data_IF_408906025846
#
_entry.id   IF_408906025846
#
_cell.length_a   1.000
_cell.length_b   1.000
_cell.length_c   1.000
_cell.angle_alpha   90.00
_cell.angle_beta   90.00
_cell.angle_gamma   90.00
#
_symmetry.space_group_name_H-M   'P 1'
#
loop_
_entity.id
_entity.type
_entity.pdbx_description
1 polymer ?
#
# COMPACT_ATOMS: atom_id res chain seq x y z
N UNK A 1 11.58 8.09 10.36
CA UNK A 1 12.60 7.61 11.10
C UNK A 1 12.73 6.37 11.61
N UNK A 2 11.20 5.98 12.37
CA UNK A 2 11.77 4.38 13.40
C UNK A 2 11.80 3.14 11.80
N UNK A 3 11.07 3.30 10.77
CA UNK A 3 11.80 2.49 9.70
C UNK A 3 13.05 2.84 9.18
N UNK A 4 13.78 3.88 9.11
CA UNK A 4 15.08 3.88 8.62
C UNK A 4 16.26 3.47 9.97
N UNK A 5 15.53 3.58 11.05
CA UNK A 5 16.66 2.84 12.23
C UNK A 5 16.48 1.30 12.34
N UNK A 6 15.63 0.74 12.17
CA UNK A 6 15.04 -0.97 11.72
C UNK A 6 15.44 -1.64 11.12
N UNK A 7 15.30 -0.51 9.63
CA UNK A 7 15.68 -1.33 8.47
C UNK A 7 15.14 -2.55 7.73
N UNK A 8 13.35 -2.55 7.98
CA UNK A 8 12.85 -4.20 7.92
C UNK A 8 12.92 -3.99 6.42
N UNK A 9 13.57 -5.18 5.79
CA UNK A 9 13.67 -5.83 4.64
C UNK A 9 12.16 -4.97 3.74
N UNK A 10 11.56 -6.03 4.21
CA UNK A 10 9.95 -5.96 3.33
C UNK A 10 8.97 -5.67 4.07
N UNK A 11 8.33 -4.08 4.66
CA UNK A 11 6.98 -3.91 5.35
C UNK A 11 5.40 -3.86 4.64
N UNK A 12 4.50 -4.46 5.24
CA UNK A 12 3.46 -4.85 4.88
C UNK A 12 2.43 -3.97 6.02
N UNK A 13 1.91 -2.91 5.24
CA UNK A 13 0.84 -2.14 5.62
C UNK A 13 -0.28 -2.39 5.39
N UNK A 14 -1.61 -3.03 6.69
CA UNK A 14 -2.80 -3.52 6.62
C UNK A 14 -3.66 -1.97 7.08
N UNK A 15 -4.17 -1.55 6.54
CA UNK A 15 -5.27 -0.33 6.84
C UNK A 15 -6.60 -1.03 6.47
N UNK A 16 -7.79 -0.10 6.79
CA UNK A 16 -9.25 -0.03 6.34
C UNK A 16 -9.11 0.85 5.20
N UNK A 17 -10.22 0.78 4.35
CA UNK A 17 -10.02 2.10 2.91
C UNK A 17 -10.30 3.48 4.09
N UNK A 18 -9.84 4.29 2.88
CA UNK A 18 -10.01 5.61 3.19
C UNK A 18 -8.81 6.18 4.47
N UNK A 19 -7.93 5.44 4.84
CA UNK A 19 -7.11 5.84 5.85
C UNK A 19 -5.80 6.43 5.26
N UNK A 20 -5.44 7.00 3.61
CA UNK A 20 -4.48 7.58 3.83
C UNK A 20 -3.13 6.42 3.13
N UNK A 21 -3.38 5.25 2.72
CA UNK A 21 -2.69 4.18 2.41
C UNK A 21 -1.75 4.71 1.05
N UNK A 22 -3.00 5.09 0.16
CA UNK A 22 -1.79 5.97 -0.89
C UNK A 22 -1.05 6.88 -0.99
N UNK A 23 -2.07 7.90 0.07
CA UNK A 23 -0.20 9.45 -0.02
C UNK A 23 0.77 9.13 0.60
N UNK A 24 0.40 7.90 1.94
CA UNK A 24 2.10 7.71 2.53
C UNK A 24 2.36 7.08 1.41
N UNK A 25 2.00 6.00 0.85
CA UNK A 25 3.16 5.61 -0.29
C UNK A 25 3.69 6.35 -1.41
N UNK A 26 2.82 7.48 -1.46
CA UNK A 26 3.32 8.62 -2.48
C UNK A 26 4.07 9.66 -2.01
N UNK A 27 3.95 9.59 -0.27
CA UNK A 27 4.83 10.86 0.31
C UNK A 27 6.17 9.80 0.66
N UNK A 28 6.27 8.53 0.59
CA UNK A 28 7.61 7.40 1.16
C UNK A 28 8.26 7.82 -0.59
N UNK A 29 7.78 7.45 -1.93
CA UNK A 29 7.99 7.86 -2.85
C UNK A 29 8.85 8.77 -2.70
N UNK A 30 8.30 10.06 -2.54
CA UNK A 30 8.44 11.34 -3.25
C UNK A 30 9.83 11.77 -2.33
N UNK A 31 9.50 10.90 -1.31
CA UNK A 31 11.00 11.45 -0.08
C UNK A 31 12.22 10.69 -0.59
N UNK A 32 12.16 9.51 -1.06
CA UNK A 32 13.50 8.35 -1.84
C UNK A 32 13.75 8.28 -3.33
N UNK A 33 12.76 8.52 -3.88
CA UNK A 33 13.22 9.00 -4.99
C UNK A 33 14.22 10.24 -5.81
N UNK A 34 15.03 8.93 -6.98
CA UNK A 34 15.91 10.41 -7.17
C UNK A 34 14.95 10.61 -8.54
N UNK A 35 15.02 12.20 -8.27
CA UNK A 35 14.80 12.63 -9.45
C UNK A 35 15.26 13.91 -10.18
N UNK A 36 14.65 14.35 -10.91
CA UNK A 36 15.73 15.69 -11.44
C UNK A 36 14.91 17.27 -10.49
N UNK A 37 14.31 17.29 -10.27
CA UNK A 37 13.71 18.05 -9.44
C UNK A 37 13.87 17.95 -7.98
N UNK A 38 14.16 18.84 -7.17
CA UNK A 38 14.69 18.56 -5.98
C UNK A 38 13.31 18.66 -4.66
N UNK A 39 12.88 17.94 -4.68
CA UNK A 39 11.42 17.32 -3.80
C UNK A 39 12.07 17.49 -2.20
N UNK A 40 13.28 17.58 -2.22
CA UNK A 40 13.78 17.98 -0.36
C UNK A 40 12.79 19.41 0.01
N UNK A 41 12.63 20.12 -0.82
CA UNK A 41 11.51 20.88 -0.64
C UNK A 41 10.01 20.56 0.30
N UNK A 42 9.65 19.54 -0.03
CA UNK A 42 8.63 19.00 0.61
C UNK A 42 8.38 18.73 2.17
N UNK A 43 9.95 18.24 2.87
CA UNK A 43 10.06 17.77 4.05
C UNK A 43 11.06 18.48 4.62
N UNK A 44 11.77 19.69 4.08
CA UNK A 44 12.49 20.57 4.93
C UNK A 44 12.22 21.11 6.26
N UNK A 45 10.31 21.46 6.41
CA UNK A 45 9.87 21.99 7.43
C UNK A 45 9.30 21.01 8.38
N UNK A 46 9.34 19.54 8.09
CA UNK A 46 8.80 18.60 8.38
C UNK A 46 9.97 17.89 10.09
N UNK A 47 9.37 17.11 10.44
CA UNK A 47 9.67 16.25 11.93
C UNK A 47 11.53 15.60 11.12
N UNK A 48 10.90 14.93 10.11
CA UNK A 48 11.71 13.59 9.31
C UNK A 48 13.21 14.36 9.63
N UNK A 49 13.60 15.64 8.79
CA UNK A 49 14.68 16.63 8.99
C UNK A 49 14.91 16.96 10.09
N UNK A 50 14.21 17.15 10.68
CA UNK A 50 14.77 17.92 12.14
C UNK A 50 15.58 16.81 13.01
N UNK A 51 15.93 15.55 12.22
CA UNK A 51 16.44 14.51 13.34
C UNK A 51 17.49 14.17 12.86
N UNK A 52 18.17 14.99 11.98
CA UNK A 52 19.46 15.60 10.90
C UNK A 52 20.04 14.50 10.12
N UNK A 53 21.58 14.78 9.92
CA UNK A 53 22.23 14.44 8.63
C UNK A 53 22.14 12.62 7.83
N UNK A 54 21.54 12.39 9.06
CA UNK A 54 21.35 10.44 8.54
C UNK A 54 20.48 10.29 7.97
N UNK A 55 18.90 11.36 8.18
CA UNK A 55 17.70 10.84 7.46
C UNK A 55 17.49 11.87 6.47
N UNK A 56 18.24 12.85 6.19
CA UNK A 56 18.33 14.18 5.16
C UNK A 56 19.10 12.96 4.38
N UNK A 57 20.35 12.58 4.63
CA UNK A 57 20.93 11.86 2.91
C UNK A 57 20.29 10.51 2.27
N UNK A 58 18.82 10.16 3.38
CA UNK A 58 18.51 9.56 2.19
C UNK A 58 17.30 9.87 1.57
N UNK A 59 16.87 11.03 1.43
CA UNK A 59 15.92 11.80 0.56
C UNK A 59 16.94 11.56 -0.66
N UNK A 60 15.83 11.95 -1.75
CA UNK A 60 15.78 11.76 -3.01
C UNK A 60 17.45 10.81 -3.51
N UNK A 61 17.30 9.71 -2.97
CA UNK A 61 18.68 9.17 -3.41
C UNK A 61 18.57 8.04 -4.20
N UNK A 62 17.27 6.95 -4.09
CA UNK A 62 17.21 5.75 -4.27
C UNK A 62 16.20 6.15 -5.46
N UNK A 63 16.52 5.25 -6.63
CA UNK A 63 16.11 4.94 -7.51
C UNK A 63 14.33 3.98 -7.04
N UNK A 64 13.15 4.12 -7.32
CA UNK A 64 11.38 3.40 -6.92
C UNK A 64 11.07 2.96 -8.16
N UNK A 65 10.50 1.82 -7.65
CA UNK A 65 9.81 0.92 -8.54
C UNK A 65 8.29 0.92 -7.66
N UNK A 66 7.41 1.31 -8.38
CA UNK A 66 6.19 2.51 -7.93
C UNK A 66 4.85 1.19 -8.47
N UNK A 67 4.38 0.55 -8.46
CA UNK A 67 3.23 -0.38 -8.36
C UNK A 67 1.88 0.11 -7.75
N UNK A 68 0.64 0.26 -8.47
CA UNK A 68 -0.56 0.67 -7.68
C UNK A 68 -1.73 -0.46 -8.57
N UNK A 69 -1.73 -1.72 -7.49
CA UNK A 69 -3.26 -2.49 -8.28
C UNK A 69 -4.42 -1.87 -8.11
N UNK A 70 -4.74 -0.89 -7.19
CA UNK A 70 -5.76 0.18 -7.56
C UNK A 70 -7.11 -0.25 -8.48
N UNK A 71 -6.22 -0.25 -9.65
CA UNK A 71 -7.51 -0.41 -10.80
C UNK A 71 -7.59 -1.72 -11.47
N UNK A 72 -7.09 -2.51 -10.51
CA UNK A 72 -6.60 -4.08 -11.56
C UNK A 72 -7.98 -4.69 -10.90
N UNK A 73 -9.02 -4.45 -11.79
CA UNK A 73 -10.56 -5.09 -11.08
C UNK A 73 -11.07 -5.54 -12.10
N UNK A 74 -10.53 -6.71 -12.64
CA UNK A 74 -11.37 -7.15 -14.04
C UNK A 74 -12.29 -8.75 -13.60
N UNK A 75 -12.98 -8.91 -14.51
CA UNK A 75 -13.75 -10.29 -14.35
C UNK A 75 -13.31 -11.35 -15.18
N UNK A 76 -12.02 -11.43 -15.63
CA UNK A 76 -11.23 -12.97 -15.90
C UNK A 76 -9.85 -12.61 -15.64
N UNK A 77 -9.04 -13.71 -15.46
CA UNK A 77 -7.66 -13.41 -15.27
C UNK A 77 -7.00 -12.80 -16.84
N UNK A 78 -7.70 -13.45 -17.64
CA UNK A 78 -7.15 -12.55 -19.39
C UNK A 78 -7.15 -11.13 -19.20
N UNK A 79 -8.18 -10.25 -18.66
CA UNK A 79 -7.60 -8.81 -18.74
C UNK A 79 -7.30 -8.28 -17.60
N UNK A 80 -6.93 -9.36 -16.44
CA UNK A 80 -6.59 -9.18 -15.41
C UNK A 80 -4.75 -9.32 -15.54
N UNK A 81 -4.61 -9.80 -16.35
CA UNK A 81 -3.20 -9.93 -16.92
C UNK A 81 -2.45 -9.42 -17.65
N UNK A 82 -3.46 -8.80 -18.34
CA UNK A 82 -3.32 -7.48 -19.87
C UNK A 82 -2.95 -5.97 -18.57
N UNK A 83 -3.75 -5.77 -17.71
CA UNK A 83 -3.75 -4.72 -16.99
C UNK A 83 -2.22 -4.94 -16.23
N UNK A 84 -1.68 -6.17 -15.60
CA UNK A 84 -0.55 -6.57 -15.65
C UNK A 84 0.67 -5.67 -16.36
N UNK A 85 0.22 -6.58 -17.27
CA UNK A 85 1.26 -6.04 -18.40
C UNK A 85 1.01 -4.26 -18.74
N UNK A 86 0.01 -3.58 -18.90
CA UNK A 86 0.17 -2.44 -18.66
C UNK A 86 0.61 -2.04 -17.57
N UNK A 87 0.59 -2.16 -16.32
CA UNK A 87 1.43 -1.47 -15.03
C UNK A 87 2.54 -1.90 -15.58
N UNK A 88 3.28 -2.74 -16.00
CA UNK A 88 4.87 -2.88 -15.75
C UNK A 88 5.17 -2.04 -17.14
N UNK A 89 4.27 -2.27 -17.62
CA UNK A 89 4.85 -1.05 -19.21
C UNK A 89 5.00 0.35 -18.99
N UNK A 90 4.05 1.18 -18.01
CA UNK A 90 4.05 2.38 -17.80
C UNK A 90 4.98 2.78 -16.53
N UNK A 91 5.00 1.45 -15.73
CA UNK A 91 6.67 1.72 -14.75
C UNK A 91 7.69 1.92 -15.24
N UNK A 92 7.85 0.82 -15.79
CA UNK A 92 9.17 1.01 -17.23
C UNK A 92 9.54 2.10 -18.00
N UNK A 93 8.69 2.48 -18.22
CA UNK A 93 8.60 3.78 -19.42
C UNK A 93 8.52 4.86 -18.48
N UNK A 94 8.50 5.01 -16.88
CA UNK A 94 9.81 6.00 -16.08
C UNK A 94 11.29 5.69 -15.89
N UNK A 95 11.81 4.73 -16.11
CA UNK A 95 12.89 4.45 -15.95
C UNK A 95 13.33 4.67 -16.84
N UNK A 96 13.83 6.03 -17.80
CA UNK A 96 14.53 6.74 -19.09
C UNK A 96 15.62 6.17 -19.20
N UNK A 97 16.31 5.81 -17.98
CA UNK A 97 17.30 5.64 -17.63
C UNK A 97 17.68 4.64 -18.12
N UNK A 98 17.03 3.74 -18.19
CA UNK A 98 17.05 2.03 -18.84
C UNK A 98 17.14 2.16 -19.92
N UNK A 99 15.59 2.96 -20.39
CA UNK A 99 15.98 3.16 -22.22
C UNK A 99 16.67 3.49 -22.73
N UNK A 100 17.88 4.48 -22.68
CA UNK A 100 18.37 5.05 -23.03
C UNK A 100 19.96 4.44 -22.85
N UNK A 101 20.21 3.61 -22.54
CA UNK A 101 21.43 2.93 -21.54
C UNK A 101 21.62 2.09 -22.70
N UNK A 102 22.76 2.23 -23.19
CA UNK A 102 23.76 1.94 -24.36
C UNK A 102 24.30 0.71 -23.54
N UNK A 103 24.53 0.47 -22.31
CA UNK A 103 25.44 -0.18 -21.74
C UNK A 103 24.79 -2.03 -21.40
N UNK A 104 23.30 -1.67 -21.25
CA UNK A 104 22.54 -2.85 -21.53
C UNK A 104 23.13 -4.28 -22.16
N UNK A 105 22.83 -5.21 -21.23
CA UNK A 105 23.27 -6.46 -22.21
C UNK A 105 22.35 -6.92 -23.07
N UNK A 106 22.72 -7.64 -24.62
CA UNK A 106 21.41 -7.75 -25.80
C UNK A 106 20.27 -8.31 -24.66
N UNK A 107 20.08 -9.04 -23.86
CA UNK A 107 19.04 -9.94 -23.02
C UNK A 107 18.33 -8.88 -21.90
N UNK A 108 18.82 -8.00 -21.24
CA UNK A 108 18.46 -6.83 -21.39
C UNK A 108 17.79 -6.05 -21.39
N UNK A 109 18.35 -5.81 -22.55
CA UNK A 109 17.51 -4.53 -23.76
C UNK A 109 16.51 -4.78 -24.21
N UNK A 110 16.08 -6.73 -24.37
CA UNK A 110 14.68 -7.32 -25.02
C UNK A 110 13.98 -7.46 -23.73
N UNK A 111 14.69 -7.77 -22.68
CA UNK A 111 13.25 -7.50 -21.41
C UNK A 111 12.51 -5.77 -21.35
N UNK A 112 13.63 -4.80 -21.33
CA UNK A 112 13.19 -3.78 -21.10
C UNK A 112 12.18 -3.76 -22.44
N UNK A 113 12.27 -3.84 -23.73
CA UNK A 113 11.50 -3.51 -24.83
C UNK A 113 10.12 -4.47 -24.67
N UNK A 114 10.44 -6.26 -24.38
CA UNK A 114 9.21 -6.80 -23.65
C UNK A 114 8.42 -6.03 -23.12
N UNK A 115 8.47 -5.83 -21.56
CA UNK A 115 8.30 -4.94 -20.69
C UNK A 115 7.59 -3.46 -21.61
N UNK A 116 8.36 -2.45 -22.15
CA UNK A 116 7.42 -1.44 -22.96
C UNK A 116 6.58 -1.80 -23.58
N UNK A 117 6.71 -3.07 -24.49
CA UNK A 117 5.56 -3.73 -25.29
C UNK A 117 4.34 -3.69 -24.92
N UNK A 118 3.87 -4.25 -23.54
CA UNK A 118 2.40 -4.19 -22.71
C UNK A 118 2.69 -5.98 -23.08
N UNK A 119 3.15 -6.30 -23.97
CA UNK A 119 3.16 -8.33 -24.24
C UNK A 119 4.15 -9.19 -23.83
N UNK A 120 4.31 -8.97 -22.48
CA UNK A 120 5.05 -9.83 -21.81
C UNK A 120 4.41 -11.42 -21.38
N UNK A 121 5.06 -12.59 -21.44
CA UNK A 121 4.94 -13.51 -21.12
C UNK A 121 4.57 -13.92 -19.64
N UNK A 122 3.53 -14.42 -19.41
CA UNK A 122 3.78 -14.60 -18.06
C UNK A 122 4.72 -15.31 -16.99
N UNK A 123 6.24 -15.85 -17.66
CA UNK A 123 7.13 -15.94 -17.31
C UNK A 123 7.77 -14.81 -16.91
N UNK A 124 8.44 -13.90 -17.74
CA UNK A 124 8.68 -12.85 -18.17
C UNK A 124 8.35 -11.60 -16.73
N UNK A 125 6.80 -11.45 -17.04
CA UNK A 125 6.36 -10.43 -16.17
C UNK A 125 6.66 -10.89 -14.68
N UNK A 126 6.48 -12.32 -14.64
CA UNK A 126 6.66 -13.10 -12.98
C UNK A 126 8.15 -12.09 -12.47
N UNK A 127 8.89 -12.14 -13.19
CA UNK A 127 10.32 -12.27 -13.14
C UNK A 127 10.52 -10.26 -13.20
N UNK A 128 9.62 -9.27 -13.40
CA UNK A 128 9.63 -8.13 -13.55
C UNK A 128 10.46 -7.77 -12.61
N UNK A 129 9.77 -7.55 -11.64
CA UNK A 129 9.79 -7.13 -9.88
C UNK A 129 11.76 -7.23 -10.02
N UNK A 130 12.38 -8.58 -10.04
CA UNK A 130 13.44 -8.98 -9.85
C UNK A 130 14.93 -8.23 -10.58
N UNK A 131 14.09 -8.05 -11.99
CA UNK A 131 14.98 -7.61 -13.38
C UNK A 131 14.82 -6.41 -13.35
N UNK A 132 13.68 -5.44 -13.27
CA UNK A 132 13.87 -4.03 -12.84
C UNK A 132 14.83 -3.39 -11.80
N UNK A 133 14.64 -4.52 -10.53
CA UNK A 133 15.47 -4.10 -9.84
C UNK A 133 16.93 -4.33 -9.81
N UNK A 134 17.40 -4.85 -10.26
CA UNK A 134 18.69 -5.32 -11.00
C UNK A 134 19.19 -4.54 -11.88
N UNK A 135 18.74 -4.23 -12.54
CA UNK A 135 18.99 -3.10 -13.75
C UNK A 135 19.00 -1.66 -13.24
N UNK A 136 18.39 -1.30 -12.26
CA UNK A 136 18.09 -0.23 -11.85
C UNK A 136 19.34 -0.41 -10.91
N UNK A 137 19.67 -1.55 -10.12
CA UNK A 137 20.92 -1.21 -9.12
C UNK A 137 22.25 -0.85 -10.10
N UNK A 138 22.15 -1.64 -10.81
CA UNK A 138 23.67 -1.57 -11.89
C UNK A 138 23.88 -0.80 -12.38
N UNK A 139 22.84 0.27 -12.57
CA UNK A 139 22.88 1.78 -13.18
C UNK A 139 23.38 2.47 -12.33
N UNK A 140 22.51 2.53 -11.40
CA UNK A 140 22.30 3.41 -10.41
C UNK A 140 23.58 3.39 -9.10
N UNK A 141 24.57 2.31 -9.04
CA UNK A 141 25.00 1.70 -8.12
C UNK A 141 24.43 1.73 -6.96
N UNK A 142 22.77 2.02 -6.11
CA UNK A 142 22.64 1.67 -5.78
C UNK A 142 21.24 0.99 -5.42
N UNK A 143 21.13 0.06 -4.86
CA UNK A 143 19.63 -1.12 -5.29
C UNK A 143 18.33 -0.15 -5.21
N UNK A 144 17.28 -0.15 -5.38
CA UNK A 144 15.93 0.45 -5.64
C UNK A 144 15.17 0.17 -4.41
N UNK A 145 13.82 1.07 -4.25
CA UNK A 145 13.15 0.89 -3.29
C UNK A 145 12.02 0.18 -4.39
N UNK A 146 11.09 -0.77 -3.54
CA UNK A 146 9.64 -1.46 -4.20
C UNK A 146 8.37 -0.86 -3.07
N UNK A 147 7.89 -0.29 -3.84
CA UNK A 147 6.69 0.40 -3.22
C UNK A 147 5.73 0.17 -3.77
N UNK A 148 4.14 -1.04 -3.61
CA UNK A 148 3.18 -1.54 -4.03
C UNK A 148 2.22 -1.38 -3.09
N UNK A 149 1.28 -0.28 -3.77
CA UNK A 149 -0.38 0.04 -2.87
C UNK A 149 -1.11 -0.98 -3.67
N UNK A 150 -2.40 -0.87 -2.50
CA UNK A 150 -3.20 -1.79 -2.82
C UNK A 150 -2.81 -3.33 -3.27
N UNK A 151 -1.91 -4.48 -3.05
CA UNK A 151 -1.29 -5.51 -3.41
C UNK A 151 -2.68 -6.55 -3.72
N UNK A 152 -3.97 -6.31 -2.55
CA UNK A 152 -4.55 -7.30 -2.25
C UNK A 152 -5.46 -7.26 -3.33
N UNK A 153 -5.92 -6.29 -4.03
CA UNK A 153 -6.87 -5.28 -5.02
C UNK A 153 -7.37 -6.72 -6.01
N UNK A 154 -6.51 -7.57 -6.80
CA UNK A 154 -6.50 -8.77 -7.93
C UNK A 154 -6.53 -10.00 -7.12
N UNK A 155 -6.41 -10.13 -5.75
CA UNK A 155 -6.76 -10.96 -5.36
C UNK A 155 -7.92 -11.05 -4.87
N UNK A 156 -8.58 -10.03 -4.25
CA UNK A 156 -9.91 -10.10 -3.91
C UNK A 156 -11.06 -10.04 -5.14
N UNK A 157 -10.62 -9.15 -5.85
CA UNK A 157 -11.40 -9.70 -7.66
C UNK A 157 -11.10 -10.88 -8.17
N UNK A 158 -10.01 -11.80 -8.11
CA UNK A 158 -9.83 -13.16 -8.42
C UNK A 158 -10.99 -13.88 -7.51
N UNK A 159 -11.14 -13.56 -6.45
CA UNK A 159 -11.49 -14.59 -5.53
C UNK A 159 -13.76 -14.36 -5.41
N UNK A 160 -13.60 -13.38 -6.17
CA UNK A 160 -14.91 -12.68 -6.60
C UNK A 160 -15.66 -13.27 -7.70
N UNK A 161 -14.84 -13.07 -8.67
CA UNK A 161 -14.69 -13.68 -9.85
C UNK A 161 -14.59 -15.39 -10.40
N UNK A 162 -14.27 -16.08 -9.83
CA UNK A 162 -13.44 -17.39 -9.87
C UNK A 162 -12.05 -17.44 -10.79
N UNK A 163 -11.27 -16.90 -10.59
CA UNK A 163 -9.48 -16.52 -10.80
C UNK A 163 -8.92 -16.55 -10.07
N UNK A 164 -9.45 -16.76 -8.42
CA UNK A 164 -8.17 -17.02 -7.34
C UNK A 164 -6.83 -17.39 -7.65
N UNK A 165 -6.89 -19.08 -8.27
CA UNK A 165 -5.43 -19.53 -8.33
C UNK A 165 -4.71 -19.01 -9.08
N UNK A 166 -5.42 -18.02 -10.62
CA UNK A 166 -4.25 -18.23 -11.38
C UNK A 166 -3.83 -16.56 -11.07
N UNK A 167 -4.53 -15.76 -10.19
CA UNK A 167 -3.91 -14.71 -9.82
C UNK A 167 -3.15 -15.13 -8.40
N UNK A 168 -3.15 -15.63 -7.71
CA UNK A 168 -2.18 -16.22 -6.28
C UNK A 168 -0.96 -16.69 -7.18
N UNK A 169 -0.78 -17.67 -8.25
CA UNK A 169 0.09 -18.22 -8.65
C UNK A 169 1.29 -17.20 -9.25
N UNK A 170 0.47 -16.49 -10.00
CA UNK A 170 1.14 -15.23 -10.69
C UNK A 170 1.85 -14.26 -9.62
N UNK A 171 0.83 -13.71 -8.57
CA UNK A 171 1.21 -13.12 -7.39
C UNK A 171 2.58 -13.81 -6.57
N UNK A 172 2.47 -15.30 -6.17
CA UNK A 172 3.60 -15.12 -5.43
C UNK A 172 4.75 -15.28 -6.41
N UNK A 173 4.97 -15.36 -7.70
CA UNK A 173 6.21 -15.97 -8.41
C UNK A 173 6.66 -14.51 -8.53
N UNK A 174 5.62 -13.33 -8.56
CA UNK A 174 6.21 -11.86 -8.90
C UNK A 174 6.68 -11.67 -7.25
N UNK A 175 6.19 -11.63 -6.38
CA UNK A 175 6.53 -10.94 -4.99
C UNK A 175 8.36 -11.97 -5.00
N UNK A 176 8.02 -13.84 -5.00
CA UNK A 176 9.21 -14.18 -4.40
C UNK A 176 10.58 -13.92 -5.19
N UNK A 177 10.21 -13.42 -6.64
CA UNK A 177 11.83 -12.99 -7.53
C UNK A 177 11.97 -11.40 -6.85
N UNK A 178 11.28 -10.38 -7.05
CA UNK A 178 11.34 -8.90 -6.12
C UNK A 178 11.61 -8.41 -4.90
N UNK A 179 10.52 -9.74 -3.72
CA UNK A 179 11.01 -9.23 -2.32
C UNK A 179 11.96 -10.24 -1.65
N UNK A 180 11.92 -11.24 -2.09
CA UNK A 180 12.56 -12.65 -1.15
C UNK A 180 13.66 -13.06 -1.92
N UNK A 181 14.90 -12.24 -0.82
CA UNK A 181 16.14 -12.99 -1.16
C UNK A 181 17.03 -11.82 -2.18
N UNK A 182 15.91 -11.17 -2.67
CA UNK A 182 16.49 -10.19 -3.52
C UNK A 182 17.97 -9.38 -3.31
N UNK A 183 18.88 -9.52 -3.38
CA UNK A 183 20.22 -8.47 -3.31
C UNK A 183 20.12 -7.36 -4.11
N UNK A 184 19.44 -7.03 -4.83
CA UNK A 184 18.81 -5.54 -5.84
C UNK A 184 17.65 -4.72 -4.81
N UNK A 185 17.49 -5.54 -3.50
CA UNK A 185 16.35 -4.13 -3.02
C UNK A 185 17.16 -4.05 -1.46
N UNK A 186 16.54 -2.72 -1.54
CA UNK A 186 16.91 -2.22 -0.47
C UNK A 186 15.82 -1.88 0.63
N UNK A 187 14.57 -1.61 0.18
CA UNK A 187 13.11 -1.84 0.99
C UNK A 187 12.04 -2.06 -0.16
N UNK A 188 11.54 -2.79 0.76
CA UNK A 188 9.96 -3.09 -0.19
C UNK A 188 9.09 -2.26 0.63
N UNK A 189 8.08 -1.69 0.43
CA UNK A 189 6.54 -1.65 1.04
C UNK A 189 5.41 -1.57 -0.04
N UNK A 190 4.46 -2.20 0.81
CA UNK A 190 3.27 -2.55 0.41
C UNK A 190 2.19 -2.42 1.52
N UNK A 191 1.15 -2.10 0.60
CA UNK A 191 -0.62 -1.25 1.37
C UNK A 191 -1.22 -2.31 0.61
N UNK A 192 -2.36 -2.56 2.19
CA UNK A 192 -3.53 -2.98 1.29
C UNK A 192 -4.83 -3.22 2.29
N UNK A 193 -5.86 -3.73 2.21
CA UNK A 193 -6.99 -3.82 3.39
C UNK A 193 -6.67 -5.02 3.86
N UNK A 194 -6.41 -6.38 3.72
CA UNK A 194 -6.78 -7.54 4.03
C UNK A 194 -5.52 -7.79 4.00
N UNK A 195 -5.03 -9.08 4.94
CA UNK A 195 -3.81 -10.03 5.25
C UNK A 195 -4.49 -11.14 4.60
N UNK A 196 -3.91 -10.93 3.17
CA UNK A 196 -4.18 -12.50 2.66
C UNK A 196 -2.84 -13.30 3.55
N UNK A 197 -3.46 -14.34 3.51
CA UNK A 197 -2.77 -15.79 4.27
C UNK A 197 -1.10 -16.00 3.62
N UNK A 198 -0.42 -16.13 4.70
CA UNK A 198 1.12 -16.14 4.66
C UNK A 198 1.32 -17.32 3.63
N UNK A 199 0.75 -18.08 3.83
CA UNK A 199 1.17 -19.29 2.83
C UNK A 199 0.83 -19.03 1.35
N UNK A 200 -0.48 -18.27 1.27
CA UNK A 200 -0.91 -17.86 -0.55
C UNK A 200 0.35 -17.23 -1.47
N UNK A 201 0.30 -16.41 -1.16
CA UNK A 201 1.65 -15.30 -1.57
C UNK A 201 2.35 -14.56 -1.11
N UNK A 202 2.61 -15.07 0.59
CA UNK A 202 3.81 -14.62 1.33
C UNK A 202 4.65 -15.96 1.67
N UNK A 203 4.24 -17.28 1.07
CA UNK A 203 5.05 -18.53 1.46
C UNK A 203 6.52 -18.00 0.95
N UNK A 204 7.18 -18.48 2.16
CA UNK A 204 8.89 -18.15 1.93
C UNK A 204 9.66 -16.89 2.05
N UNK A 205 8.89 -15.70 1.91
CA UNK A 205 8.88 -14.55 2.74
C UNK A 205 9.48 -14.21 4.15
N UNK A 206 10.59 -14.62 4.34
CA UNK A 206 10.63 -14.57 5.95
C UNK A 206 11.47 -13.28 6.07
N UNK A 207 11.93 -12.42 4.82
CA UNK A 207 12.13 -10.66 5.71
C UNK A 207 10.81 -10.13 5.80
N UNK A 208 9.15 -10.14 5.68
CA UNK A 208 8.01 -9.71 5.75
C UNK A 208 7.59 -9.17 7.20
N UNK A 209 7.93 -7.66 7.28
CA UNK A 209 7.59 -7.52 8.81
C UNK A 209 6.25 -6.56 8.26
N UNK A 210 4.83 -7.22 9.21
CA UNK A 210 3.40 -6.92 9.03
C UNK A 210 3.05 -6.17 9.74
N UNK A 211 2.74 -4.94 9.70
CA UNK A 211 1.83 -3.94 10.50
C UNK A 211 0.51 -4.14 10.09
N UNK A 212 -0.28 -4.39 11.29
CA UNK A 212 -1.58 -4.40 10.51
C UNK A 212 -1.93 -3.39 11.86
N UNK A 213 -3.98 -3.80 12.21
CA UNK A 213 -4.87 -2.57 13.00
C UNK A 213 -4.84 -3.27 14.09
N UNK A 214 -3.98 -4.34 14.29
CA UNK A 214 -3.79 -4.71 15.54
C UNK A 214 -2.74 -4.72 16.19
N UNK A 215 -1.39 -4.30 15.74
CA UNK A 215 -0.57 -3.93 16.25
C UNK A 215 0.04 -2.25 16.70
N UNK A 216 0.67 -2.18 17.44
CA UNK A 216 0.54 -0.78 18.07
C UNK A 216 1.78 0.08 17.25
N UNK A 217 2.81 -0.54 16.85
CA UNK A 217 3.60 -0.05 15.77
C UNK A 217 2.79 0.65 14.74
N UNK A 218 3.50 2.12 14.33
CA UNK A 218 2.84 2.64 12.89
C UNK A 218 1.60 3.01 13.07
N UNK A 219 0.71 2.69 14.49
CA UNK A 219 -1.20 2.89 14.31
C UNK A 219 -1.07 4.73 14.40
N UNK A 220 -0.22 5.56 14.59
CA UNK A 220 -0.47 6.92 14.67
C UNK A 220 -0.35 7.29 13.19
N UNK A 221 0.00 6.77 12.15
CA UNK A 221 0.35 7.41 11.15
C UNK A 221 -0.37 7.17 9.72
N UNK A 222 -1.32 6.28 9.75
CA UNK A 222 -2.57 6.08 9.07
C UNK A 222 -3.94 6.31 9.62
N UNK A 223 -4.49 7.60 9.48
CA UNK A 223 -6.08 8.27 10.27
C UNK A 223 -5.60 9.50 10.77
N UNK A 224 -6.29 10.32 11.52
CA UNK A 224 -6.01 10.81 12.21
C UNK A 224 -6.30 10.93 13.57
N UNK A 225 -4.84 11.13 14.04
CA UNK A 225 -4.98 11.68 16.00
C UNK A 225 -6.21 12.21 16.53
N UNK A 226 -6.54 11.88 17.95
CA UNK A 226 -6.99 12.70 18.70
C UNK A 226 -6.65 14.57 18.82
N UNK A 227 -5.36 14.21 18.98
CA UNK A 227 -4.52 15.39 18.80
C UNK A 227 -5.03 16.36 17.86
N UNK A 228 -4.61 15.63 16.01
CA UNK A 228 -4.61 16.21 15.18
C UNK A 228 -6.22 16.94 14.35
N UNK A 229 -7.01 15.71 15.42
CA UNK A 229 -8.79 16.47 15.19
C UNK A 229 -8.78 17.97 16.09
N UNK A 230 -8.29 17.36 17.09
CA UNK A 230 -8.05 19.08 18.08
C UNK A 230 -7.59 20.13 17.30
N UNK A 231 -6.32 19.66 17.11
CA UNK A 231 -5.75 20.78 15.79
C UNK A 231 -6.52 21.42 14.72
N UNK A 232 -7.13 20.21 13.57
CA UNK A 232 -7.64 20.81 12.52
C UNK A 232 -9.61 21.37 13.17
N UNK A 233 -10.03 21.13 14.27
CA UNK A 233 -11.20 21.95 14.88
C UNK A 233 -10.79 23.18 15.38
N UNK A 234 -9.24 23.59 16.11
CA UNK A 234 -8.81 24.90 16.06
C UNK A 234 -8.54 25.97 14.79
N UNK A 235 -7.86 24.98 13.88
CA UNK A 235 -7.84 25.77 12.47
C UNK A 235 -9.31 26.30 11.89
N UNK A 236 -10.34 25.55 11.73
CA UNK A 236 -11.40 25.72 11.47
C UNK A 236 -12.53 26.76 12.32
N UNK A 237 -12.21 26.80 13.69
CA UNK A 237 -12.42 27.60 14.51
C UNK A 237 -14.24 26.73 14.81
N UNK A 238 -14.04 25.76 14.72
CA UNK A 238 -15.19 24.61 15.31
C UNK A 238 -14.76 23.61 16.59
N UNK A 239 -13.70 24.28 17.75
CA UNK A 239 -13.50 23.52 18.77
C UNK A 239 -14.88 22.95 19.85
N UNK A 240 -15.99 23.56 20.16
CA UNK A 240 -17.42 23.41 20.37
C UNK A 240 -17.93 22.27 19.75
N UNK A 241 -17.62 22.12 18.53
CA UNK A 241 -17.86 20.60 17.62
C UNK A 241 -17.05 19.22 18.02
N UNK A 242 -16.11 19.66 18.68
CA UNK A 242 -15.07 18.07 19.19
C UNK A 242 -16.18 16.95 19.22
N UNK A 243 -16.43 17.08 20.45
CA UNK A 243 -17.63 15.93 20.91
C UNK A 243 -18.63 15.66 19.78
N UNK A 244 -19.20 16.72 18.92
CA UNK A 244 -20.02 15.71 17.91
C UNK A 244 -18.69 15.03 16.86
N UNK A 245 -17.66 15.16 16.24
CA UNK A 245 -17.10 14.95 15.73
C UNK A 245 -16.64 13.51 16.48
N UNK A 246 -16.21 13.24 17.42
CA UNK A 246 -16.09 11.89 18.24
C UNK A 246 -17.11 11.47 18.57
N UNK A 247 -18.54 11.63 18.40
CA UNK A 247 -19.68 10.90 18.21
C UNK A 247 -19.85 10.24 16.90
N UNK A 248 -19.28 10.73 15.43
CA UNK A 248 -19.43 10.64 14.52
C UNK A 248 -18.58 9.79 13.37
N UNK A 249 -16.74 10.08 14.04
CA UNK A 249 -15.80 9.81 13.54
C UNK A 249 -15.00 9.27 14.05
N UNK A 250 -15.25 8.82 14.90
CA UNK A 250 -14.27 7.89 16.00
C UNK A 250 -15.04 6.42 16.53
N UNK A 251 -13.91 5.79 16.11
CA UNK A 251 -14.73 4.21 15.92
C UNK A 251 -13.85 3.35 15.52
N UNK A 252 -12.53 3.53 15.56
CA UNK A 252 -11.40 2.77 15.04
C UNK A 252 -10.05 2.77 16.15
N UNK A 253 -9.87 1.70 16.38
CA UNK A 253 -8.63 1.47 16.86
C UNK A 253 -7.52 0.51 16.49
N UNK A 254 -6.88 1.33 16.71
CA UNK A 254 -5.25 0.43 16.06
C UNK A 254 -4.30 0.72 17.10
N UNK A 255 -3.82 -1.06 17.49
CA UNK A 255 -3.33 -1.44 18.19
C UNK A 255 -3.82 -1.13 19.85
N UNK A 256 -3.54 0.23 20.59
CA UNK A 256 -4.37 1.27 21.39
C UNK A 256 -4.10 2.47 21.21
N UNK A 257 -4.06 2.92 19.97
CA UNK A 257 -4.62 4.46 19.63
C UNK A 257 -5.70 4.65 19.01
N UNK A 258 -6.49 5.61 19.59
CA UNK A 258 -7.41 5.95 18.95
C UNK A 258 -7.39 6.56 17.47
N UNK A 259 -8.03 6.33 16.38
CA UNK A 259 -7.91 6.76 15.03
C UNK A 259 -9.36 7.30 14.38
N UNK A 260 -9.45 8.26 13.58
CA UNK A 260 -10.45 9.16 13.35
C UNK A 260 -10.16 8.47 11.73
N UNK A 261 -11.37 8.56 10.82
CA UNK A 261 -11.43 8.28 9.76
C UNK A 261 -11.26 9.87 9.12
N UNK A 262 -10.10 9.84 8.03
CA UNK A 262 -9.30 11.05 7.81
C UNK A 262 -10.36 11.46 6.56
N UNK A 263 -11.01 10.57 5.81
CA UNK A 263 -12.17 10.91 4.87
C UNK A 263 -13.43 11.63 5.29
N UNK A 264 -14.05 10.86 6.68
CA UNK A 264 -14.74 11.91 7.27
C UNK A 264 -14.89 12.72 7.48
N UNK A 265 -13.70 12.83 8.81
CA UNK A 265 -12.97 14.03 8.95
C UNK A 265 -13.07 15.61 8.28
N UNK A 266 -12.08 14.85 7.31
CA UNK A 266 -11.95 15.86 6.01
C UNK A 266 -13.28 16.93 5.42
N UNK A 267 -14.30 15.66 5.36
CA UNK A 267 -15.51 15.61 4.75
C UNK A 267 -16.30 16.62 5.58
N UNK A 268 -16.11 16.72 6.63
CA UNK A 268 -17.10 17.39 7.92
C UNK A 268 -16.50 18.99 7.69
N UNK A 269 -15.37 19.14 8.18
CA UNK A 269 -14.78 20.44 7.39
C UNK A 269 -14.86 20.82 6.54
N UNK A 270 -14.59 20.58 5.48
CA UNK A 270 -15.15 21.02 4.00
C UNK A 270 -17.03 21.14 3.78
N UNK A 271 -18.06 20.51 4.64
CA UNK A 271 -19.40 21.00 4.31
C UNK A 271 -19.92 21.52 5.85
N UNK A 272 -18.84 22.77 6.22
CA UNK A 272 -19.57 23.59 6.93
C UNK A 272 -20.03 22.65 8.50
N UNK A 273 -19.22 21.92 8.69
CA UNK A 273 -19.79 21.13 10.02
C UNK A 273 -20.69 20.26 10.25
N UNK A 274 -21.05 19.66 8.80
CA UNK A 274 -22.26 19.16 8.93
C UNK A 274 -22.30 17.60 9.23
N UNK A 275 -22.75 17.15 10.59
CA UNK A 275 -22.68 15.55 10.61
C UNK A 275 -23.25 14.82 9.42
N UNK A 276 -22.38 13.64 9.17
CA UNK A 276 -23.00 12.79 8.39
C UNK A 276 -22.40 11.58 8.05
N UNK A 277 -23.00 10.46 7.49
CA UNK A 277 -22.41 9.04 7.36
C UNK A 277 -20.94 9.29 6.15
N UNK A 278 -20.10 10.08 5.85
CA UNK A 278 -19.46 10.13 4.94
C UNK A 278 -18.71 8.75 4.58
N UNK A 279 -18.33 8.13 5.37
CA UNK A 279 -17.86 6.58 4.99
C UNK A 279 -18.86 6.30 4.71
N UNK A 280 -20.18 6.06 4.34
CA UNK A 280 -21.23 5.06 3.92
C UNK A 280 -20.74 4.97 2.28
N UNK A 281 -21.18 3.79 1.65
CA UNK A 281 -21.15 3.62 0.18
C UNK A 281 -19.48 4.23 -0.30
N UNK A 282 -19.00 4.45 0.27
CA UNK A 282 -17.31 4.82 -0.02
C UNK A 282 -16.34 3.67 -0.96
N UNK A 283 -17.18 2.76 -0.74
CA UNK A 283 -16.00 0.65 -1.63
C UNK A 283 -17.00 -0.15 -1.62
N UNK A 284 -16.91 -1.08 -2.84
CA UNK A 284 -17.38 -2.07 -3.04
C UNK A 284 -18.02 -3.13 -2.04
N UNK A 285 -18.95 -3.37 -1.25
CA UNK A 285 -19.00 -4.40 -0.16
C UNK A 285 -18.84 -6.32 -0.48
N UNK A 286 -19.01 -6.02 -1.92
CA UNK A 286 -18.33 -7.74 -2.88
C UNK A 286 -18.35 -8.39 -1.86
N UNK A 287 -17.03 -8.60 -1.65
CA UNK A 287 -16.11 -9.55 -0.22
C UNK A 287 -17.07 -9.40 0.73
N UNK A 288 -17.24 -9.08 1.28
CA UNK A 288 -18.34 -9.00 2.61
C UNK A 288 -19.26 -9.54 2.83
N UNK A 289 -20.40 -9.24 1.19
CA UNK A 289 -21.29 -9.81 0.76
C UNK A 289 -21.18 -11.19 0.29
N UNK A 290 -20.01 -11.98 -0.17
CA UNK A 290 -19.89 -12.94 -0.50
C UNK A 290 -19.60 -13.87 0.77
N UNK A 291 -18.84 -13.19 1.37
CA UNK A 291 -18.52 -14.24 2.95
C UNK A 291 -19.42 -14.15 3.45
N UNK A 292 -20.38 -13.27 4.07
CA UNK A 292 -21.65 -13.33 4.77
C UNK A 292 -22.72 -14.56 3.86
N UNK A 293 -22.41 -14.12 2.79
CA UNK A 293 -23.56 -15.52 1.62
C UNK A 293 -23.29 -16.84 2.00
N UNK A 294 -22.27 -17.19 2.00
CA UNK A 294 -21.60 -18.65 2.67
C UNK A 294 -21.67 -18.70 3.94
N UNK A 295 -21.92 -17.66 5.31
CA UNK A 295 -21.34 -17.62 6.34
C UNK A 295 -22.12 -18.83 7.14
N UNK A 296 -22.04 -18.88 8.36
CA UNK A 296 -22.81 -19.98 9.05
C UNK A 296 -23.49 -19.36 10.31
N UNK A 297 -24.41 -20.49 10.96
CA UNK A 297 -25.19 -19.34 11.62
C UNK A 297 -24.51 -19.08 12.80
N UNK A 298 -23.48 -19.26 13.20
CA UNK A 298 -22.22 -18.85 14.11
C UNK A 298 -21.97 -17.36 13.90
N UNK A 299 -21.41 -17.54 12.74
CA UNK A 299 -20.66 -16.25 11.86
C UNK A 299 -21.63 -14.83 12.29
N UNK A 300 -23.02 -15.06 12.03
CA UNK A 300 -23.75 -14.32 12.27
C UNK A 300 -24.51 -13.80 13.47
N UNK A 301 -24.35 -14.95 14.44
CA UNK A 301 -24.89 -14.54 15.38
C UNK A 301 -23.33 -13.66 16.18
N UNK A 302 -22.08 -13.92 15.68
CA UNK A 302 -20.93 -13.20 15.93
C UNK A 302 -21.17 -11.77 15.47
N UNK A 303 -21.19 -11.54 14.28
CA UNK A 303 -21.84 -10.44 14.10
C UNK A 303 -22.84 -9.11 14.65
N UNK A 304 -23.74 -10.63 14.65
CA UNK A 304 -25.06 -9.52 15.74
C UNK A 304 -24.28 -8.97 17.13
N UNK A 305 -23.92 -9.85 17.84
CA UNK A 305 -22.84 -9.50 19.36
C UNK A 305 -22.32 -8.58 18.66
N UNK A 306 -21.19 -7.94 17.78
CA UNK A 306 -20.20 -7.07 17.10
C UNK A 306 -21.14 -5.77 17.05
N UNK A 307 -22.62 -5.79 16.17
CA UNK A 307 -23.64 -4.58 16.24
C UNK A 307 -24.42 -4.37 16.93
N UNK A 308 -24.38 -5.29 18.28
CA UNK A 308 -24.97 -4.59 19.80
C UNK A 308 -23.81 -4.27 20.78
N UNK A 309 -22.32 -3.86 20.37
CA UNK A 309 -21.23 -3.70 20.75
C UNK A 309 -20.49 -4.69 22.12
N UNK A 310 -21.57 -5.86 21.78
CA UNK A 310 -20.88 -6.92 22.30
C UNK A 310 -19.19 -7.52 21.55
N UNK A 311 -18.31 -7.83 22.44
CA UNK A 311 -16.94 -8.67 21.91
C UNK A 311 -16.83 -10.40 22.09
N UNK A 312 -16.23 -10.39 21.30
CA UNK A 312 -16.02 -11.91 21.71
C UNK A 312 -14.73 -12.38 21.03
N UNK A 313 -14.25 -13.33 21.77
CA UNK A 313 -12.73 -13.82 21.29
C UNK A 313 -12.59 -15.04 19.71
N UNK A 314 -11.83 -14.13 19.27
CA UNK A 314 -11.35 -15.23 17.97
C UNK A 314 -10.00 -15.63 17.54
N UNK A 315 -9.67 -16.41 16.75
CA UNK A 315 -8.55 -16.68 16.50
C UNK A 315 -7.84 -15.62 15.50
N UNK A 316 -7.01 -15.36 15.22
CA UNK A 316 -6.15 -14.55 14.34
C UNK A 316 -5.03 -15.19 13.27
#
# INVERSE_FOLDING_TARGET
>A
KDFLDERPMVSLFTRPRRFGKTLNMDMLRTFFEKTEEDTSIYFKDKKIWAYGEKYQECQGKYPVIFLSFKDVKFNTWEETFEAFNELFSKETARHTELIKNDKLSVADAKRVENLLSGNSSAVDLSNALADLSRMLHEYHGIAPIIIIDEYDTPIQQGHVKGFYDEVIGFMRNLFSGGLKDNKHLTYGFLTGILRVAKESIFSGLNNLTINSIIDGKYSEYFGFTAEEVKEMAQYYKAEDKYEEICSWYDGYKFGNTEIFNPWSVINYFRNDCQARAYWQSTGSNDIIGGILGEADETVYEKLNALMQGESFLTYI
#
